data_IF_891013654077
#
_entry.id   IF_891013654077
#
_cell.length_a   1.000
_cell.length_b   1.000
_cell.length_c   1.000
_cell.angle_alpha   90.00
_cell.angle_beta   90.00
_cell.angle_gamma   90.00
#
_symmetry.space_group_name_H-M   'P 1'
#
loop_
_entity.id
_entity.type
_entity.pdbx_description
1 polymer ?
#
# COMPACT_ATOMS: atom_id res chain seq x y z
N UNK A 1 10.95 13.75 0.45
CA UNK A 1 9.77 13.80 -0.25
C UNK A 1 10.49 13.90 -1.97
N UNK A 2 9.46 13.79 -3.17
CA UNK A 2 9.24 13.53 -4.22
C UNK A 2 10.33 14.32 -5.11
N UNK A 3 11.11 13.78 -5.89
CA UNK A 3 11.86 14.22 -7.08
C UNK A 3 11.87 14.41 -8.33
N UNK A 4 12.23 15.53 -9.31
CA UNK A 4 12.17 15.09 -10.91
C UNK A 4 13.29 13.87 -11.00
N UNK A 5 12.86 13.13 -12.29
CA UNK A 5 14.09 11.75 -11.62
C UNK A 5 14.00 10.75 -10.82
N UNK A 6 12.97 10.88 -9.79
CA UNK A 6 12.39 9.57 -9.18
C UNK A 6 12.01 8.35 -9.91
N UNK A 7 12.61 7.11 -9.98
CA UNK A 7 12.06 6.13 -10.62
C UNK A 7 10.49 5.35 -10.00
N UNK A 8 9.67 4.59 -10.51
CA UNK A 8 8.62 4.18 -9.80
C UNK A 8 8.81 3.28 -8.61
N UNK A 9 9.73 2.77 -8.32
CA UNK A 9 10.27 2.26 -7.16
C UNK A 9 10.15 3.18 -6.14
N UNK A 10 11.21 3.89 -6.42
CA UNK A 10 11.32 5.41 -5.48
C UNK A 10 9.98 6.37 -5.54
N UNK A 11 9.04 6.25 -6.08
CA UNK A 11 7.97 6.67 -6.23
C UNK A 11 6.78 6.35 -5.23
N UNK A 12 6.99 4.94 -5.34
CA UNK A 12 5.98 4.04 -4.67
C UNK A 12 6.32 4.03 -3.04
N UNK A 13 7.45 3.85 -2.91
CA UNK A 13 8.15 3.61 -1.49
C UNK A 13 8.00 4.83 -1.25
N UNK A 14 7.83 6.34 -1.10
CA UNK A 14 7.91 7.75 -0.74
C UNK A 14 6.58 7.65 -0.21
N UNK A 15 5.40 7.11 -1.58
CA UNK A 15 3.90 7.87 -1.31
C UNK A 15 3.61 7.18 -0.44
N UNK A 16 4.07 5.71 -0.21
CA UNK A 16 3.36 4.62 0.92
C UNK A 16 3.51 5.04 2.02
N UNK A 17 4.83 5.14 2.10
CA UNK A 17 5.62 5.97 3.84
C UNK A 17 4.98 7.04 4.06
N UNK A 18 4.74 8.18 3.43
CA UNK A 18 3.82 9.43 2.96
C UNK A 18 2.44 9.19 3.78
N UNK A 19 1.92 8.25 3.21
CA UNK A 19 0.68 7.93 3.41
C UNK A 19 0.31 7.11 4.85
N UNK A 20 1.01 5.88 5.20
CA UNK A 20 1.33 5.02 6.33
C UNK A 20 1.86 5.69 7.53
N UNK A 21 3.20 6.49 7.49
CA UNK A 21 3.79 6.68 8.47
C UNK A 21 2.64 7.67 9.74
N UNK A 22 2.64 8.57 8.91
CA UNK A 22 1.40 9.31 10.40
C UNK A 22 -0.36 8.89 10.56
N UNK A 23 -0.06 7.82 10.24
CA UNK A 23 -1.41 7.10 9.96
C UNK A 23 -2.17 6.19 10.85
N UNK A 24 -3.51 6.71 11.18
CA UNK A 24 -4.25 5.41 12.21
C UNK A 24 -5.36 5.35 11.96
N UNK A 25 -5.68 3.78 12.23
CA UNK A 25 -6.90 3.26 11.72
C UNK A 25 -8.02 4.12 12.90
N UNK A 26 -9.10 4.13 12.09
CA UNK A 26 -10.43 4.67 12.44
C UNK A 26 -11.24 3.59 13.19
N UNK A 27 -11.27 2.52 14.38
CA UNK A 27 -12.00 1.58 14.58
C UNK A 27 -13.35 1.96 15.01
N UNK A 28 -13.84 3.32 15.49
CA UNK A 28 -15.00 4.54 15.58
C UNK A 28 -15.52 3.97 14.10
N UNK A 29 -15.07 4.57 12.84
CA UNK A 29 -16.11 3.85 11.91
C UNK A 29 -15.95 3.16 10.98
N UNK A 30 -15.12 1.94 11.52
CA UNK A 30 -15.39 0.78 10.84
C UNK A 30 -17.14 0.03 10.64
N UNK A 31 -17.50 0.29 12.20
CA UNK A 31 -18.75 0.28 12.20
C UNK A 31 -19.73 1.46 12.65
N UNK A 32 -19.36 2.02 11.54
CA UNK A 32 -20.27 3.31 11.77
C UNK A 32 -21.71 3.26 10.75
N UNK A 33 -22.59 4.04 10.66
CA UNK A 33 -23.71 4.54 9.76
C UNK A 33 -22.97 4.84 8.59
N UNK A 34 -22.95 3.65 7.06
CA UNK A 34 -22.60 4.26 6.17
C UNK A 34 -23.38 5.44 5.62
N UNK A 35 -24.83 5.47 6.03
CA UNK A 35 -25.49 6.82 5.39
C UNK A 35 -25.15 8.11 5.76
N UNK A 36 -24.48 8.12 7.37
CA UNK A 36 -24.30 9.35 7.60
C UNK A 36 -22.92 10.31 7.34
N UNK A 37 -23.51 11.54 6.92
CA UNK A 37 -22.16 12.54 6.58
C UNK A 37 -20.94 12.23 7.12
N UNK A 38 -21.06 12.11 8.54
CA UNK A 38 -19.72 12.00 9.10
C UNK A 38 -18.92 10.59 8.71
N UNK A 39 -19.78 9.59 8.61
CA UNK A 39 -19.32 8.27 8.01
C UNK A 39 -18.41 8.60 6.78
N UNK A 40 -19.40 9.51 5.66
CA UNK A 40 -18.44 9.52 4.40
C UNK A 40 -17.46 10.49 4.32
N UNK A 41 -17.58 11.85 5.31
CA UNK A 41 -16.48 12.22 5.29
C UNK A 41 -14.87 11.88 6.20
N UNK A 42 -15.34 11.16 7.15
CA UNK A 42 -14.10 10.16 7.91
C UNK A 42 -13.51 9.23 7.22
N UNK A 43 -14.66 8.38 6.26
CA UNK A 43 -13.76 7.44 5.31
C UNK A 43 -13.72 7.50 4.31
N UNK A 44 -13.62 9.05 3.31
CA UNK A 44 -13.26 9.30 2.61
C UNK A 44 -11.34 9.47 2.55
N UNK A 45 -10.96 9.33 1.22
CA UNK A 45 -9.32 9.58 0.82
C UNK A 45 -8.84 10.59 1.58
N UNK A 46 -9.46 12.19 1.54
CA UNK A 46 -9.12 12.99 2.09
C UNK A 46 -9.08 12.92 3.65
N UNK A 47 -9.69 12.42 4.29
CA UNK A 47 -9.77 11.73 5.72
C UNK A 47 -8.00 11.33 5.79
N UNK A 48 -8.09 10.49 5.03
CA UNK A 48 -6.86 9.59 4.75
C UNK A 48 -5.64 10.33 4.74
N UNK A 49 -5.74 11.40 3.94
CA UNK A 49 -4.37 12.32 3.21
C UNK A 49 -4.27 13.64 3.85
N UNK A 50 -5.08 13.99 4.98
CA UNK A 50 -4.99 15.30 5.72
C UNK A 50 -5.99 15.41 7.04
N UNK A 51 -6.16 14.42 7.24
CA UNK A 51 -6.48 13.89 8.75
C UNK A 51 -5.68 12.69 9.14
N UNK A 52 -4.76 11.77 8.69
CA UNK A 52 -4.25 11.27 8.90
C UNK A 52 -5.14 9.71 9.58
N UNK A 53 -6.23 9.85 9.23
CA UNK A 53 -7.21 8.65 9.57
C UNK A 53 -7.83 8.24 8.77
N UNK A 54 -8.68 6.89 8.87
CA UNK A 54 -9.50 6.67 8.13
C UNK A 54 -9.80 5.13 7.87
N UNK A 55 -10.29 4.34 7.50
CA UNK A 55 -10.79 2.73 7.01
C UNK A 55 -9.87 1.93 5.93
N UNK A 56 -10.16 0.71 5.85
CA UNK A 56 -9.59 0.34 4.67
C UNK A 56 -9.53 1.08 3.27
N UNK A 57 -10.62 0.97 3.14
CA UNK A 57 -11.87 2.07 2.02
C UNK A 57 -10.91 3.82 2.00
N UNK A 58 -10.43 3.92 3.03
CA UNK A 58 -10.09 5.69 3.12
C UNK A 58 -8.27 5.11 2.68
N UNK A 59 -7.65 4.44 3.20
CA UNK A 59 -6.17 4.27 2.38
C UNK A 59 -6.06 3.79 1.52
N UNK A 60 -6.86 2.88 0.65
CA UNK A 60 -6.53 2.50 -0.35
C UNK A 60 -6.91 2.98 -1.59
N UNK A 61 -7.31 3.74 -1.11
CA UNK A 61 -8.01 5.06 -2.34
C UNK A 61 -6.84 6.23 -2.33
N UNK A 62 -6.94 6.49 -0.93
CA UNK A 62 -5.92 7.86 -1.21
C UNK A 62 -4.56 7.27 -1.57
N UNK A 63 -3.81 5.82 -1.48
CA UNK A 63 -2.82 5.56 -2.05
C UNK A 63 -3.10 5.33 -3.58
N UNK A 64 -4.17 4.99 -3.98
CA UNK A 64 -4.85 4.92 -5.55
C UNK A 64 -4.65 6.17 -6.32
N UNK A 65 -4.92 7.08 -5.84
CA UNK A 65 -5.20 8.60 -5.74
C UNK A 65 -3.59 8.94 -6.20
N UNK A 66 -2.69 8.91 -4.77
CA UNK A 66 -1.13 9.45 -4.83
C UNK A 66 -0.16 8.64 -5.95
N UNK A 67 -0.81 7.54 -6.36
CA UNK A 67 -0.10 6.20 -7.41
C UNK A 67 -0.46 6.62 -8.45
N UNK A 68 -1.54 7.28 -8.93
CA UNK A 68 -2.20 7.48 -10.44
C UNK A 68 -1.50 8.90 -10.64
N UNK A 69 -1.82 10.14 -9.67
CA UNK A 69 -0.63 11.18 -9.73
C UNK A 69 0.81 11.23 -10.14
N UNK A 70 1.19 10.06 -9.63
CA UNK A 70 2.99 10.06 -9.57
C UNK A 70 2.83 8.84 -10.97
N UNK A 71 1.94 8.86 -11.57
CA UNK A 71 2.18 8.02 -12.99
C UNK A 71 2.36 6.24 -12.96
N UNK A 72 1.78 5.80 -11.78
CA UNK A 72 2.20 4.71 -11.73
C UNK A 72 0.73 3.81 -12.07
N UNK A 73 0.43 3.04 -12.77
CA UNK A 73 -0.48 2.13 -13.49
C UNK A 73 -1.04 1.56 -11.70
N UNK A 74 -2.64 1.81 -11.45
CA UNK A 74 -2.89 1.33 -10.54
C UNK A 74 -4.25 0.42 -10.41
N UNK A 75 -5.05 -0.13 -9.24
CA UNK A 75 -5.83 -0.46 -9.61
C UNK A 75 -6.64 -0.59 -7.99
N UNK A 76 -7.46 0.09 -7.15
CA UNK A 76 -8.16 -0.68 -5.52
C UNK A 76 -9.16 -1.89 -6.23
N UNK A 77 -8.86 -2.62 -4.99
CA UNK A 77 -9.61 -3.95 -4.94
C UNK A 77 -10.22 -4.13 -4.13
N UNK A 78 -11.27 -4.72 -4.13
CA UNK A 78 -12.61 -4.83 -2.67
C UNK A 78 -12.58 -6.20 -2.97
N UNK A 79 -12.54 -7.13 -2.06
CA UNK A 79 -12.97 -8.48 -1.87
C UNK A 79 -13.21 -8.56 -0.26
N UNK A 80 -13.64 -10.17 -0.22
CA UNK A 80 -13.63 -10.64 1.33
C UNK A 80 -12.30 -11.04 2.13
N UNK A 81 -11.95 -11.12 2.93
CA UNK A 81 -10.70 -11.43 3.50
C UNK A 81 -11.39 -12.44 5.07
N UNK A 82 -10.56 -13.54 4.53
CA UNK A 82 -10.97 -14.82 6.19
C UNK A 82 -10.54 -14.25 7.33
N UNK A 83 -9.49 -13.32 7.38
CA UNK A 83 -9.30 -12.41 8.64
C UNK A 83 -9.72 -10.96 8.84
N UNK A 84 -10.12 -10.03 7.81
CA UNK A 84 -10.73 -9.00 7.91
C UNK A 84 -12.52 -8.82 7.72
N UNK A 85 -12.95 -9.72 7.13
CA UNK A 85 -14.38 -9.54 6.25
C UNK A 85 -13.97 -9.14 4.97
N UNK A 86 -15.08 -8.23 4.64
CA UNK A 86 -15.27 -7.07 3.37
C UNK A 86 -13.96 -5.97 3.56
N UNK A 87 -13.13 -5.96 2.64
CA UNK A 87 -11.31 -5.18 2.56
C UNK A 87 -11.36 -4.70 1.53
N UNK A 88 -10.50 -3.43 1.69
CA UNK A 88 -10.22 -2.77 0.45
C UNK A 88 -8.38 -2.93 0.50
N UNK A 89 -8.06 -2.65 -0.70
CA UNK A 89 -6.18 -2.91 -0.41
C UNK A 89 -5.88 -2.14 -2.30
N UNK A 90 -4.78 -2.18 -2.70
CA UNK A 90 -4.62 -1.61 -4.14
C UNK A 90 -3.71 -3.12 -4.58
N UNK A 91 -3.54 -3.25 -6.01
CA UNK A 91 -2.61 -3.10 -6.76
C UNK A 91 -2.01 -2.27 -7.55
N UNK A 92 -0.37 -2.10 -7.78
CA UNK A 92 -0.07 -1.37 -8.71
C UNK A 92 1.07 -1.77 -9.59
N UNK A 93 1.57 -1.46 -10.58
CA UNK A 93 2.70 -2.07 -11.76
C UNK A 93 3.56 -0.99 -11.33
N UNK A 94 4.82 -1.39 -10.82
CA UNK A 94 6.02 -1.01 -10.25
C UNK A 94 7.01 -1.90 -11.85
N UNK A 95 7.55 -1.16 -12.65
CA UNK A 95 8.62 -1.34 -13.68
C UNK A 95 8.17 -2.10 -14.36
N UNK A 96 6.41 -2.47 -15.36
CA UNK A 96 6.14 -3.09 -15.93
C UNK A 96 5.81 -4.70 -15.12
N UNK A 97 5.66 -4.41 -13.36
CA UNK A 97 5.46 -5.78 -12.78
C UNK A 97 4.23 -5.24 -11.99
N UNK A 98 3.43 -6.42 -11.60
CA UNK A 98 2.21 -5.83 -10.51
C UNK A 98 2.69 -6.65 -9.33
N UNK A 99 2.13 -5.83 -8.21
CA UNK A 99 2.39 -6.19 -6.73
C UNK A 99 0.88 -5.74 -6.06
N UNK A 100 0.63 -6.63 -4.73
CA UNK A 100 -0.58 -6.31 -3.74
C UNK A 100 0.37 -5.02 -3.05
N UNK A 101 -0.17 -3.90 -2.71
CA UNK A 101 -0.08 -3.01 -1.41
C UNK A 101 -0.99 -2.63 -0.47
N UNK A 102 -1.18 -3.04 0.65
CA UNK A 102 -2.30 -2.79 2.05
C UNK A 102 -1.83 -1.97 2.42
N UNK A 103 -1.91 -0.75 2.66
CA UNK A 103 -1.80 0.64 3.24
C UNK A 103 -2.63 0.70 4.97
N UNK A 104 -3.53 0.00 4.59
CA UNK A 104 -4.20 -0.16 5.78
C UNK A 104 -3.64 -1.04 7.24
N UNK A 105 -3.19 -2.18 6.92
CA UNK A 105 -1.87 -2.91 7.67
C UNK A 105 -0.81 -2.52 8.12
N UNK A 106 -0.79 -1.26 7.45
CA UNK A 106 0.57 -0.70 7.84
C UNK A 106 0.66 0.35 7.71
N UNK A 107 -0.60 1.34 8.82
CA UNK A 107 -0.50 2.40 9.65
C UNK A 107 0.46 2.01 10.44
N UNK A 108 0.99 3.72 10.59
CA UNK A 108 2.27 3.45 12.23
C UNK A 108 3.39 3.58 10.95
N UNK A 109 3.83 3.53 9.82
CA UNK A 109 4.80 3.41 8.87
C UNK A 109 5.46 1.86 8.72
N UNK A 110 4.51 0.88 8.43
CA UNK A 110 5.18 -0.50 8.39
C UNK A 110 5.11 -0.76 7.12
N UNK A 111 6.05 -1.80 6.80
CA UNK A 111 6.34 -2.13 4.98
C UNK A 111 5.85 -3.60 4.83
N UNK A 112 5.37 -4.62 6.01
CA UNK A 112 5.07 -5.56 5.99
C UNK A 112 3.93 -6.16 4.84
N UNK A 113 3.37 -4.91 4.30
CA UNK A 113 1.81 -5.37 3.56
C UNK A 113 2.72 -4.50 2.03
N UNK A 114 3.91 -4.30 1.77
CA UNK A 114 4.39 -3.48 0.93
C UNK A 114 4.72 -4.18 -0.13
N UNK A 115 4.12 -4.17 -1.52
CA UNK A 115 4.86 -4.92 -2.70
C UNK A 115 4.33 -6.66 -2.86
N UNK A 116 3.74 -6.85 -2.41
CA UNK A 116 3.28 -8.59 -2.08
C UNK A 116 3.26 -9.31 -3.49
N UNK A 117 3.90 -10.57 -3.36
CA UNK A 117 3.09 -11.58 -4.16
C UNK A 117 1.24 -12.00 -4.29
N UNK A 118 1.18 -12.98 -4.72
CA UNK A 118 -0.21 -13.29 -5.09
C UNK A 118 0.00 -14.54 -3.65
N UNK A 119 0.90 -14.97 -3.50
CA UNK A 119 1.29 -16.14 -2.48
C UNK A 119 1.66 -15.19 -1.28
N UNK A 120 2.54 -14.16 -0.85
CA UNK A 120 2.50 -13.29 0.58
C UNK A 120 1.00 -13.28 0.79
N UNK A 121 0.65 -12.79 -0.06
CA UNK A 121 -1.23 -11.80 0.16
C UNK A 121 -1.87 -13.51 0.74
N UNK A 122 -1.33 -14.27 0.16
CA UNK A 122 -2.75 -15.61 0.35
C UNK A 122 -2.12 -15.92 1.71
N UNK A 123 -0.67 -16.07 2.35
CA UNK A 123 -0.40 -16.47 3.10
C UNK A 123 -0.13 -15.34 4.61
N UNK A 124 -0.40 -14.46 4.11
CA UNK A 124 -0.15 -13.32 5.59
C UNK A 124 -1.94 -12.89 5.56
N UNK A 125 -2.35 -12.67 4.50
CA UNK A 125 -4.02 -12.19 4.56
C UNK A 125 -5.24 -13.67 4.41
N UNK A 126 -4.64 -14.29 4.34
CA UNK A 126 -5.77 -15.32 3.73
C UNK A 126 -6.29 -15.02 2.35
N UNK A 127 -7.46 -16.44 1.90
CA UNK A 127 -7.89 -16.49 0.56
C UNK A 127 -8.53 -15.10 0.69
N UNK A 128 -8.72 -14.17 -0.53
CA UNK A 128 -9.22 -13.46 -1.53
C UNK A 128 -10.36 -13.71 -2.35
N UNK A 129 -11.88 -13.52 -2.07
CA UNK A 129 -12.46 -13.34 -3.41
C UNK A 129 -12.78 -12.00 -3.50
N UNK A 130 -12.45 -11.40 -4.96
CA UNK A 130 -12.93 -9.73 -4.92
C UNK A 130 -12.64 -9.25 -6.24
N UNK A 131 -12.49 -8.63 -6.85
CA UNK A 131 -12.15 -7.43 -8.15
C UNK A 131 -11.89 -6.30 -7.72
N UNK A 132 -10.76 -5.91 -8.74
CA UNK A 132 -10.32 -4.25 -9.27
C UNK A 132 -11.43 -3.62 -9.05
N UNK A 133 -11.78 -2.31 -8.53
CA UNK A 133 -12.72 -1.52 -8.46
C UNK A 133 -12.72 -0.52 -10.32
N UNK A 134 -11.01 -0.07 -10.54
CA UNK A 134 -10.08 0.35 -10.91
C UNK A 134 -9.15 -0.09 -12.36
N UNK A 135 -9.37 -0.04 -13.50
CA UNK A 135 -8.51 -0.30 -14.36
C UNK A 135 -8.50 -1.71 -14.08
N UNK A 136 -10.12 -2.60 -14.22
CA UNK A 136 -10.68 -4.14 -13.34
C UNK A 136 -9.84 -4.85 -14.71
N UNK A 137 -9.93 -5.23 -15.74
CA UNK A 137 -9.78 -5.97 -17.06
C UNK A 137 -8.20 -6.05 -17.10
N UNK A 138 -7.07 -4.93 -16.64
CA UNK A 138 -5.83 -4.63 -16.03
C UNK A 138 -5.08 -5.53 -15.09
N UNK A 139 -5.84 -5.48 -14.26
CA UNK A 139 -5.63 -5.83 -12.62
C UNK A 139 -6.08 -7.56 -12.60
N UNK A 140 -7.12 -7.72 -13.57
CA UNK A 140 -7.48 -9.45 -13.57
C UNK A 140 -6.23 -10.50 -14.49
N UNK A 141 -5.76 -9.48 -15.12
CA UNK A 141 -4.87 -9.80 -15.99
C UNK A 141 -3.48 -10.34 -15.59
N UNK A 142 -3.34 -9.33 -14.29
CA UNK A 142 -2.10 -9.29 -13.60
C UNK A 142 -1.50 -10.11 -13.26
N UNK A 143 0.07 -10.70 -13.92
CA UNK A 143 1.47 -11.38 -13.14
C UNK A 143 1.62 -10.98 -11.56
N UNK A 144 1.23 -11.50 -10.77
CA UNK A 144 1.49 -11.11 -9.24
C UNK A 144 2.25 -11.90 -8.32
N UNK A 145 3.46 -13.03 -9.16
CA UNK A 145 4.44 -13.18 -9.30
C UNK A 145 5.77 -13.44 -8.99
N UNK A 146 6.21 -11.69 -9.26
CA UNK A 146 7.67 -11.28 -8.91
C UNK A 146 8.00 -10.88 -7.60
N UNK A 147 8.58 -11.56 -7.01
CA UNK A 147 9.62 -11.43 -5.78
C UNK A 147 10.77 -10.15 -5.48
N UNK A 148 10.23 -9.21 -6.40
CA UNK A 148 11.43 -8.37 -6.27
C UNK A 148 11.12 -7.31 -4.85
N UNK A 149 10.33 -7.49 -4.05
CA UNK A 149 10.23 -6.28 -2.92
C UNK A 149 10.14 -7.74 -2.07
N UNK A 150 10.29 -8.99 -2.01
CA UNK A 150 10.41 -10.17 -0.96
C UNK A 150 11.38 -9.93 0.28
N UNK A 151 12.34 -8.95 -0.03
CA UNK A 151 14.07 -8.68 1.42
C UNK A 151 12.61 -7.45 1.59
N UNK A 152 11.91 -6.79 1.66
CA UNK A 152 10.91 -5.84 1.99
C UNK A 152 9.83 -6.51 2.46
N UNK A 153 8.50 -6.59 2.08
CA UNK A 153 7.30 -7.38 2.36
C UNK A 153 7.38 -8.41 3.56
N UNK A 154 6.70 -8.94 4.22
CA UNK A 154 6.92 -10.20 5.09
C UNK A 154 7.61 -9.89 6.45
N UNK A 155 8.45 -8.23 7.02
CA UNK A 155 9.49 -8.05 7.75
C UNK A 155 9.01 -6.75 8.14
N UNK A 156 9.42 -6.48 9.54
CA UNK A 156 8.95 -5.95 10.93
C UNK A 156 9.89 -4.43 10.86
N UNK A 157 10.17 -4.00 9.42
CA UNK A 157 11.17 -2.86 8.72
C UNK A 157 10.59 -1.66 9.95
N UNK A 158 11.07 -0.81 10.67
CA UNK A 158 10.92 0.83 11.55
C UNK A 158 11.42 1.74 10.58
N UNK A 159 12.03 1.63 9.63
CA UNK A 159 12.85 3.17 9.22
C UNK A 159 13.43 2.55 7.80
N UNK A 160 13.25 3.56 6.61
CA UNK A 160 13.53 3.03 5.88
C UNK A 160 14.04 4.60 4.90
N UNK A 161 15.51 4.75 4.56
CA UNK A 161 16.05 5.73 4.02
C UNK A 161 16.59 4.96 2.55
N UNK A 162 16.45 6.78 1.95
CA UNK A 162 16.32 6.72 0.21
C UNK A 162 17.39 7.02 -0.28
N UNK A 163 18.88 6.34 -0.75
CA UNK A 163 19.78 6.86 -1.24
C UNK A 163 20.07 6.63 -2.96
N UNK A 164 19.66 7.75 -3.06
CA UNK A 164 19.75 8.24 -4.42
C UNK A 164 20.75 8.13 -5.58
N UNK A 165 21.82 8.63 -4.46
CA UNK A 165 23.01 8.45 -5.00
C UNK A 165 23.81 7.36 -5.74
N UNK A 166 23.01 6.05 -4.51
CA UNK A 166 23.19 4.52 -4.69
C UNK A 166 22.49 3.85 -5.26
N UNK A 167 21.25 4.88 -5.91
CA UNK A 167 20.33 3.95 -6.18
C UNK A 167 19.35 3.11 -5.75
N UNK A 168 19.64 3.39 -4.43
CA UNK A 168 19.01 1.63 -3.22
C UNK A 168 17.96 2.69 -2.28
N UNK A 169 17.27 1.91 -1.72
CA UNK A 169 16.47 2.09 -0.61
C UNK A 169 17.12 1.41 0.37
N UNK A 170 17.72 1.94 1.88
CA UNK A 170 17.81 1.00 2.93
C UNK A 170 17.02 0.95 3.84
N UNK A 171 16.57 -0.34 4.38
CA UNK A 171 15.26 -0.67 5.48
C UNK A 171 16.42 -1.22 6.48
N UNK A 172 15.73 -0.73 7.88
CA UNK A 172 16.22 -0.77 9.23
C UNK A 172 15.23 -1.20 10.39
N UNK A 173 15.46 -2.11 10.84
CA UNK A 173 15.06 -2.95 12.24
C UNK A 173 16.12 -2.84 13.42
N UNK A 174 16.03 -1.69 14.59
CA UNK A 174 16.84 -1.63 15.56
C UNK A 174 18.38 -1.60 15.19
N UNK A 175 19.16 -1.79 15.51
CA UNK A 175 20.82 -1.87 15.60
C UNK A 175 21.65 -2.85 14.66
N UNK A 176 21.30 -3.93 14.27
CA UNK A 176 21.69 -4.57 13.78
C UNK A 176 21.30 -5.30 12.30
N UNK A 177 19.86 -4.87 12.23
CA UNK A 177 19.24 -5.84 10.84
C UNK A 177 18.52 -4.73 9.98
N UNK A 178 19.04 -4.86 8.38
CA UNK A 178 18.91 -4.23 7.72
C UNK A 178 19.04 -5.12 5.97
N UNK A 179 18.09 -4.10 5.24
CA UNK A 179 18.00 -4.77 3.94
C UNK A 179 18.14 -3.66 2.73
N UNK A 180 18.44 -3.91 1.64
CA UNK A 180 19.04 -3.09 0.59
C UNK A 180 17.99 -3.32 -0.58
N UNK A 181 17.36 -2.40 -1.21
CA UNK A 181 16.35 -2.44 -2.33
C UNK A 181 16.91 -1.52 -3.73
N UNK A 182 16.99 -2.32 -4.43
CA UNK A 182 17.65 -1.12 -5.82
C UNK A 182 16.66 -0.78 -5.74
N UNK A 183 16.33 0.67 -6.48
CA UNK A 183 15.48 1.74 -7.15
C UNK A 183 14.95 1.66 -8.80
N UNK A 184 16.15 0.72 -9.50
CA UNK A 184 15.50 0.10 -10.73
C UNK A 184 16.19 -1.44 -11.13
#
# INVERSE_FOLDING_TARGET
>A
ALRQGDGETARALLLYHTLTEPAAYDYEMEHGDGDSTEYRFRTSSYAALVLHSGICYSFAQALAFLYTQAGLDCAAVMGDSETAGLHMWLMAAIDGKWYYFDPTWDVGGGWYYFGMTAEDRATWAGEFTGGAMLGQDAAELADLSDTRFSAVNCHWWTDMTLDRQAGQAVFTAGEDEKTVLPLS
#
